data_IF_978047396682
#
_entry.id   IF_978047396682
#
_cell.length_a   1.000
_cell.length_b   1.000
_cell.length_c   1.000
_cell.angle_alpha   90.00
_cell.angle_beta   90.00
_cell.angle_gamma   90.00
#
_symmetry.space_group_name_H-M   'P 1'
#
loop_
_entity.id
_entity.type
_entity.pdbx_description
1 polymer ?
2 non-polymer ?
3 non-polymer ?
4 water ?
#
# COMPACT_ATOMS: atom_id res chain seq x y z
N UNK A 1 -1.35 -21.66 -1.75
CA UNK A 1 -1.54 -20.93 -0.50
C UNK A 1 -3.02 -20.77 -0.19
N UNK A 2 -3.34 -20.68 1.08
CA UNK A 2 -4.70 -20.39 1.50
C UNK A 2 -5.00 -18.90 1.33
N UNK A 3 -6.22 -18.57 0.94
CA UNK A 3 -6.60 -17.18 0.73
C UNK A 3 -6.33 -16.32 1.95
N UNK A 4 -6.66 -16.84 3.13
CA UNK A 4 -6.46 -16.09 4.37
C UNK A 4 -4.97 -15.84 4.62
N UNK A 5 -4.14 -16.81 4.28
CA UNK A 5 -2.69 -16.67 4.46
C UNK A 5 -2.12 -15.57 3.58
N UNK A 6 -2.56 -15.51 2.32
CA UNK A 6 -2.12 -14.45 1.43
C UNK A 6 -2.56 -13.10 1.96
N UNK A 7 -3.82 -13.02 2.39
CA UNK A 7 -4.37 -11.80 2.96
C UNK A 7 -3.57 -11.34 4.18
N UNK A 8 -3.23 -12.27 5.07
CA UNK A 8 -2.58 -11.90 6.33
C UNK A 8 -1.13 -11.45 6.15
N UNK A 9 -0.49 -11.84 5.05
CA UNK A 9 0.89 -11.39 4.83
C UNK A 9 0.99 -10.25 3.82
N UNK A 10 -0.08 -9.97 3.09
CA UNK A 10 -0.01 -8.98 2.01
C UNK A 10 -1.23 -8.07 1.89
N UNK A 11 -2.35 -8.63 1.43
CA UNK A 11 -3.52 -7.83 1.07
C UNK A 11 -4.07 -6.98 2.21
N UNK A 12 -4.00 -7.50 3.43
CA UNK A 12 -4.57 -6.83 4.60
C UNK A 12 -4.03 -5.41 4.78
N UNK A 13 -2.80 -5.17 4.34
CA UNK A 13 -2.12 -3.89 4.55
C UNK A 13 -3.00 -2.72 4.13
N UNK A 14 -3.66 -2.85 2.98
CA UNK A 14 -4.50 -1.78 2.46
C UNK A 14 -5.99 -2.11 2.52
N UNK A 15 -6.32 -3.40 2.50
CA UNK A 15 -7.72 -3.81 2.41
C UNK A 15 -8.40 -4.02 3.77
N UNK A 16 -7.63 -4.15 4.84
CA UNK A 16 -8.25 -4.34 6.16
C UNK A 16 -9.10 -3.13 6.53
N UNK A 17 -8.61 -1.93 6.21
CA UNK A 17 -9.34 -0.70 6.53
C UNK A 17 -9.89 -0.04 5.27
N UNK A 18 -9.50 -0.55 4.11
CA UNK A 18 -9.94 0.01 2.84
C UNK A 18 -9.27 1.34 2.57
N UNK A 19 -7.94 1.34 2.62
CA UNK A 19 -7.17 2.57 2.46
C UNK A 19 -7.18 2.99 0.99
N UNK A 20 -7.20 4.30 0.76
CA UNK A 20 -7.21 4.91 -0.57
C UNK A 20 -8.28 4.32 -1.48
N UNK A 21 -9.43 3.98 -0.90
CA UNK A 21 -10.54 3.46 -1.67
C UNK A 21 -10.51 1.97 -1.94
N UNK A 22 -9.55 1.26 -1.35
CA UNK A 22 -9.50 -0.19 -1.51
C UNK A 22 -10.80 -0.79 -0.97
N UNK A 23 -11.38 -1.75 -1.69
CA UNK A 23 -12.58 -2.41 -1.15
C UNK A 23 -12.24 -3.15 0.13
N UNK A 24 -12.92 -2.79 1.21
CA UNK A 24 -12.60 -3.30 2.54
C UNK A 24 -12.86 -4.80 2.62
N UNK A 25 -11.95 -5.52 3.27
CA UNK A 25 -12.09 -6.96 3.42
C UNK A 25 -13.34 -7.29 4.23
N UNK A 26 -14.03 -8.34 3.81
CA UNK A 26 -15.25 -8.85 4.44
C UNK A 26 -16.44 -7.90 4.28
N UNK A 27 -16.26 -6.87 3.45
CA UNK A 27 -17.34 -5.98 3.06
C UNK A 27 -17.96 -6.50 1.77
N UNK A 28 -18.99 -7.33 1.89
CA UNK A 28 -19.57 -8.01 0.74
C UNK A 28 -20.17 -7.04 -0.27
N UNK A 29 -20.76 -5.95 0.23
CA UNK A 29 -21.38 -4.96 -0.63
C UNK A 29 -20.34 -4.24 -1.48
N UNK A 30 -19.18 -3.96 -0.89
CA UNK A 30 -18.13 -3.24 -1.60
C UNK A 30 -17.48 -4.13 -2.67
N UNK A 31 -17.42 -5.43 -2.39
CA UNK A 31 -16.76 -6.36 -3.30
C UNK A 31 -17.67 -6.88 -4.41
N UNK A 32 -18.98 -6.83 -4.18
CA UNK A 32 -19.94 -7.38 -5.15
C UNK A 32 -19.74 -6.84 -6.58
N UNK A 33 -19.66 -5.51 -6.77
CA UNK A 33 -19.47 -5.04 -8.15
C UNK A 33 -18.13 -5.46 -8.74
N UNK A 34 -17.13 -5.64 -7.88
CA UNK A 34 -15.81 -6.03 -8.36
C UNK A 34 -15.76 -7.51 -8.71
N UNK A 35 -16.32 -8.35 -7.84
CA UNK A 35 -16.47 -9.78 -8.13
C UNK A 35 -17.24 -9.99 -9.44
N UNK A 36 -18.23 -9.13 -9.70
CA UNK A 36 -19.08 -9.25 -10.89
C UNK A 36 -18.29 -9.13 -12.20
N UNK A 37 -17.12 -8.53 -12.15
CA UNK A 37 -16.27 -8.35 -13.29
C UNK A 37 -15.69 -9.68 -13.75
N UNK A 38 -15.72 -10.66 -12.88
CA UNK A 38 -15.16 -11.96 -13.16
C UNK A 38 -13.78 -12.10 -12.54
N UNK A 39 -13.53 -13.25 -11.92
CA UNK A 39 -12.27 -13.49 -11.22
C UNK A 39 -11.06 -13.43 -12.13
N UNK A 40 -11.18 -13.97 -13.35
CA UNK A 40 -10.09 -13.88 -14.33
C UNK A 40 -9.63 -12.43 -14.50
N UNK A 41 -10.61 -11.53 -14.61
CA UNK A 41 -10.34 -10.11 -14.78
C UNK A 41 -9.67 -9.51 -13.54
N UNK A 42 -10.18 -9.88 -12.37
CA UNK A 42 -9.63 -9.37 -11.11
C UNK A 42 -8.20 -9.83 -10.88
N UNK A 43 -7.91 -11.10 -11.15
CA UNK A 43 -6.56 -11.61 -10.97
C UNK A 43 -5.60 -10.86 -11.90
N UNK A 44 -6.02 -10.65 -13.15
CA UNK A 44 -5.21 -9.90 -14.10
C UNK A 44 -4.93 -8.49 -13.60
N UNK A 45 -5.96 -7.83 -13.09
CA UNK A 45 -5.82 -6.48 -12.55
C UNK A 45 -4.83 -6.41 -11.38
N UNK A 46 -4.90 -7.37 -10.47
CA UNK A 46 -4.01 -7.39 -9.31
C UNK A 46 -2.55 -7.52 -9.73
N UNK A 47 -2.31 -8.36 -10.72
CA UNK A 47 -0.95 -8.62 -11.19
C UNK A 47 -0.33 -7.42 -11.91
N UNK A 48 -1.15 -6.61 -12.57
CA UNK A 48 -0.66 -5.44 -13.29
C UNK A 48 -0.75 -4.18 -12.43
N UNK A 49 -1.61 -4.23 -11.42
CA UNK A 49 -1.82 -3.09 -10.56
C UNK A 49 -2.98 -2.24 -11.06
N UNK A 50 -3.51 -1.42 -10.17
CA UNK A 50 -4.61 -0.53 -10.53
C UNK A 50 -4.58 0.69 -9.62
N UNK A 51 -4.21 1.83 -10.21
CA UNK A 51 -4.10 3.08 -9.47
C UNK A 51 -3.17 2.99 -8.28
N UNK A 52 -3.74 3.12 -7.09
CA UNK A 52 -2.97 3.11 -5.85
C UNK A 52 -2.45 1.72 -5.49
N UNK A 53 -3.08 0.67 -6.01
CA UNK A 53 -2.57 -0.67 -5.75
C UNK A 53 -1.41 -1.00 -6.67
N UNK A 54 -0.28 -1.40 -6.08
CA UNK A 54 0.91 -1.80 -6.83
C UNK A 54 0.77 -3.20 -7.44
N UNK A 55 1.39 -3.43 -8.61
CA UNK A 55 1.31 -4.73 -9.29
C UNK A 55 1.73 -5.88 -8.38
N UNK A 56 0.83 -6.85 -8.18
CA UNK A 56 1.13 -8.00 -7.34
C UNK A 56 0.48 -7.95 -5.96
N UNK A 57 -0.02 -6.78 -5.58
CA UNK A 57 -0.64 -6.59 -4.28
C UNK A 57 0.28 -6.97 -3.13
N UNK A 58 1.57 -6.72 -3.32
CA UNK A 58 2.62 -7.01 -2.33
C UNK A 58 2.71 -8.48 -1.90
N UNK A 59 2.19 -9.37 -2.72
CA UNK A 59 2.47 -10.79 -2.55
C UNK A 59 3.60 -11.15 -3.51
N UNK A 60 4.68 -11.72 -2.98
CA UNK A 60 5.88 -11.92 -3.78
C UNK A 60 5.96 -13.31 -4.40
N UNK A 61 5.04 -14.20 -4.01
CA UNK A 61 5.10 -15.58 -4.47
C UNK A 61 3.73 -16.14 -4.87
N UNK A 62 2.83 -15.26 -5.28
CA UNK A 62 1.44 -15.66 -5.53
C UNK A 62 1.18 -16.19 -6.94
N UNK A 63 0.63 -17.39 -7.01
CA UNK A 63 0.09 -17.93 -8.25
C UNK A 63 -1.26 -17.26 -8.53
N UNK A 64 -1.82 -17.50 -9.71
CA UNK A 64 -3.17 -17.03 -10.02
C UNK A 64 -4.17 -17.62 -9.04
N UNK A 65 -3.98 -18.88 -8.68
CA UNK A 65 -4.82 -19.54 -7.70
C UNK A 65 -4.76 -18.86 -6.34
N UNK A 66 -3.56 -18.46 -5.96
CA UNK A 66 -3.35 -17.73 -4.71
C UNK A 66 -4.11 -16.42 -4.72
N UNK A 67 -3.98 -15.66 -5.81
CA UNK A 67 -4.67 -14.38 -5.96
C UNK A 67 -6.18 -14.55 -5.88
N UNK A 68 -6.68 -15.55 -6.60
CA UNK A 68 -8.11 -15.86 -6.59
C UNK A 68 -8.59 -16.23 -5.18
N UNK A 69 -7.83 -17.08 -4.49
CA UNK A 69 -8.18 -17.47 -3.12
C UNK A 69 -8.26 -16.26 -2.19
N UNK A 70 -7.29 -15.36 -2.33
CA UNK A 70 -7.21 -14.16 -1.51
C UNK A 70 -8.43 -13.27 -1.72
N UNK A 71 -8.80 -13.08 -2.98
CA UNK A 71 -9.97 -12.29 -3.33
C UNK A 71 -11.25 -12.90 -2.75
N UNK A 72 -11.39 -14.21 -2.89
CA UNK A 72 -12.54 -14.92 -2.33
C UNK A 72 -12.63 -14.72 -0.81
N UNK A 73 -11.49 -14.74 -0.12
CA UNK A 73 -11.46 -14.50 1.32
C UNK A 73 -11.91 -13.09 1.67
N UNK A 74 -11.50 -12.11 0.87
CA UNK A 74 -11.83 -10.71 1.17
C UNK A 74 -13.28 -10.41 0.82
N UNK A 75 -13.82 -11.13 -0.15
CA UNK A 75 -15.11 -10.79 -0.73
C UNK A 75 -16.28 -11.16 0.18
N UNK A 76 -16.05 -11.91 1.23
CA UNK A 76 -17.05 -12.18 2.23
C UNK A 76 -16.55 -11.83 3.61
N UNK B 1 -1.52 19.84 4.34
CA UNK B 1 -1.81 18.90 5.43
C UNK B 1 -0.63 18.78 6.37
N UNK B 2 -0.88 18.39 7.60
CA UNK B 2 0.16 18.15 8.55
C UNK B 2 0.89 16.86 8.20
N UNK B 3 2.15 16.75 8.54
CA UNK B 3 2.92 15.55 8.26
C UNK B 3 2.39 14.33 8.99
N UNK B 4 2.08 14.51 10.28
CA UNK B 4 1.57 13.43 11.11
C UNK B 4 0.22 12.94 10.61
N UNK B 5 -0.57 13.86 10.07
CA UNK B 5 -1.88 13.50 9.55
C UNK B 5 -1.72 12.60 8.34
N UNK B 6 -0.81 12.97 7.44
CA UNK B 6 -0.54 12.16 6.26
C UNK B 6 -0.09 10.77 6.69
N UNK B 7 0.82 10.72 7.66
CA UNK B 7 1.33 9.46 8.18
C UNK B 7 0.24 8.57 8.77
N UNK B 8 -0.68 9.17 9.51
CA UNK B 8 -1.71 8.42 10.22
C UNK B 8 -2.77 7.86 9.28
N UNK B 9 -2.94 8.48 8.12
CA UNK B 9 -3.98 8.04 7.19
C UNK B 9 -3.43 7.21 6.04
N UNK B 10 -2.11 7.14 5.91
CA UNK B 10 -1.52 6.46 4.75
C UNK B 10 -0.21 5.72 5.04
N UNK B 11 0.85 6.47 5.34
CA UNK B 11 2.20 5.90 5.41
C UNK B 11 2.38 4.84 6.49
N UNK B 12 1.63 4.96 7.58
CA UNK B 12 1.84 4.10 8.75
C UNK B 12 1.64 2.62 8.45
N UNK B 13 0.77 2.31 7.49
CA UNK B 13 0.40 0.92 7.24
C UNK B 13 1.58 0.07 6.75
N UNK B 14 2.65 0.73 6.32
CA UNK B 14 3.88 0.01 5.98
C UNK B 14 5.04 0.46 6.86
N UNK B 15 5.09 1.75 7.16
CA UNK B 15 6.27 2.32 7.79
C UNK B 15 6.27 2.24 9.31
N UNK B 16 5.12 1.97 9.92
CA UNK B 16 5.09 1.78 11.37
C UNK B 16 5.91 0.56 11.80
N UNK B 17 5.62 -0.60 11.21
CA UNK B 17 6.28 -1.84 11.61
C UNK B 17 7.40 -2.21 10.63
N UNK B 18 7.59 -1.39 9.60
CA UNK B 18 8.63 -1.65 8.62
C UNK B 18 8.32 -2.84 7.74
N UNK B 19 7.10 -2.86 7.21
CA UNK B 19 6.62 -3.96 6.38
C UNK B 19 7.40 -4.05 5.06
N UNK B 20 7.77 -5.27 4.67
CA UNK B 20 8.37 -5.54 3.36
C UNK B 20 9.62 -4.71 3.06
N UNK B 21 10.44 -4.48 4.08
CA UNK B 21 11.67 -3.74 3.93
C UNK B 21 11.54 -2.23 4.08
N UNK B 22 10.34 -1.75 4.38
CA UNK B 22 10.12 -0.32 4.56
C UNK B 22 10.91 0.21 5.75
N UNK B 23 11.61 1.35 5.58
CA UNK B 23 12.30 1.96 6.72
C UNK B 23 11.30 2.39 7.79
N UNK B 24 11.47 1.87 9.00
CA UNK B 24 10.55 2.15 10.10
C UNK B 24 10.52 3.63 10.45
N UNK B 25 9.32 4.17 10.61
CA UNK B 25 9.18 5.55 11.03
C UNK B 25 9.92 5.74 12.36
N UNK B 26 10.60 6.88 12.47
CA UNK B 26 11.26 7.31 13.70
C UNK B 26 12.50 6.48 14.04
N UNK B 27 12.95 5.66 13.08
CA UNK B 27 14.23 4.96 13.20
C UNK B 27 15.33 5.89 12.70
N UNK B 28 16.02 6.54 13.63
CA UNK B 28 17.04 7.53 13.29
C UNK B 28 18.10 6.96 12.36
N UNK B 29 18.51 5.72 12.62
CA UNK B 29 19.58 5.08 11.86
C UNK B 29 19.21 4.86 10.39
N UNK B 30 17.93 4.65 10.13
CA UNK B 30 17.48 4.44 8.76
C UNK B 30 17.19 5.77 8.06
N UNK B 31 16.76 6.77 8.82
CA UNK B 31 16.32 8.01 8.20
C UNK B 31 17.41 9.06 8.07
N UNK B 32 18.42 9.02 8.94
CA UNK B 32 19.51 9.99 8.88
C UNK B 32 20.21 10.03 7.51
N UNK B 33 20.59 8.86 6.96
CA UNK B 33 21.20 8.99 5.63
C UNK B 33 20.18 9.40 4.57
N UNK B 34 18.92 9.02 4.75
CA UNK B 34 17.89 9.35 3.78
C UNK B 34 17.67 10.86 3.71
N UNK B 35 17.62 11.50 4.87
CA UNK B 35 17.51 12.95 4.95
C UNK B 35 18.72 13.62 4.29
N UNK B 36 19.88 12.99 4.42
CA UNK B 36 21.13 13.52 3.85
C UNK B 36 21.08 13.60 2.33
N UNK B 37 20.19 12.82 1.72
CA UNK B 37 20.08 12.77 0.27
C UNK B 37 19.23 13.91 -0.27
N UNK B 38 18.57 14.63 0.63
CA UNK B 38 17.71 15.74 0.23
C UNK B 38 16.25 15.36 0.24
N UNK B 39 15.42 16.19 0.86
CA UNK B 39 14.00 15.89 0.99
C UNK B 39 13.30 15.77 -0.37
N UNK B 40 13.67 16.63 -1.31
CA UNK B 40 12.97 16.69 -2.59
C UNK B 40 13.18 15.43 -3.42
N UNK B 41 14.33 14.79 -3.24
CA UNK B 41 14.60 13.54 -3.91
C UNK B 41 13.71 12.45 -3.33
N UNK B 42 13.54 12.47 -2.01
CA UNK B 42 12.70 11.51 -1.32
C UNK B 42 11.24 11.70 -1.74
N UNK B 43 10.83 12.95 -1.87
CA UNK B 43 9.47 13.29 -2.30
C UNK B 43 9.17 12.72 -3.69
N UNK B 44 10.13 12.85 -4.61
CA UNK B 44 9.96 12.31 -5.96
C UNK B 44 9.71 10.80 -5.92
N UNK B 45 10.55 10.08 -5.18
CA UNK B 45 10.45 8.62 -5.06
C UNK B 45 9.07 8.15 -4.57
N UNK B 46 8.48 8.90 -3.64
CA UNK B 46 7.15 8.57 -3.14
C UNK B 46 6.09 8.79 -4.21
N UNK B 47 6.16 9.94 -4.88
CA UNK B 47 5.18 10.29 -5.91
C UNK B 47 5.15 9.26 -7.03
N UNK B 48 6.31 8.81 -7.44
CA UNK B 48 6.42 7.82 -8.48
C UNK B 48 6.29 6.43 -7.95
N UNK B 49 5.99 5.51 -8.83
CA UNK B 49 5.83 4.12 -8.43
C UNK B 49 7.14 3.36 -8.28
N UNK B 50 8.18 4.09 -7.96
CA UNK B 50 9.54 3.63 -7.99
C UNK B 50 9.72 2.38 -7.14
N UNK B 51 9.92 1.26 -7.81
CA UNK B 51 10.11 -0.04 -7.19
C UNK B 51 8.86 -0.80 -6.79
N UNK B 52 7.94 -1.00 -7.74
CA UNK B 52 6.75 -1.81 -7.51
C UNK B 52 5.98 -1.27 -6.33
N UNK B 53 6.17 0.01 -6.05
CA UNK B 53 5.52 0.67 -4.93
C UNK B 53 4.29 1.46 -5.29
N UNK B 54 3.42 1.74 -4.33
CA UNK B 54 2.19 2.47 -4.65
C UNK B 54 2.47 3.95 -4.94
N UNK B 55 2.42 4.37 -6.20
CA UNK B 55 2.67 5.79 -6.48
C UNK B 55 1.85 6.66 -5.55
N UNK B 56 2.51 7.53 -4.80
CA UNK B 56 1.81 8.38 -3.86
C UNK B 56 1.79 7.85 -2.44
N UNK B 57 2.31 6.64 -2.25
CA UNK B 57 2.38 6.03 -0.93
C UNK B 57 1.04 5.93 -0.22
N UNK B 58 0.01 5.57 -0.97
CA UNK B 58 -1.37 5.43 -0.48
C UNK B 58 -1.98 6.73 0.02
N UNK B 59 -1.42 7.87 -0.39
CA UNK B 59 -2.09 9.14 -0.15
C UNK B 59 -2.71 9.64 -1.46
N UNK B 60 -4.01 9.94 -1.42
CA UNK B 60 -4.75 10.28 -2.63
C UNK B 60 -4.89 11.79 -2.86
N UNK B 61 -4.42 12.60 -1.91
CA UNK B 61 -4.58 14.04 -2.02
C UNK B 61 -3.32 14.82 -1.61
N UNK B 62 -2.17 14.16 -1.70
CA UNK B 62 -0.92 14.73 -1.20
C UNK B 62 -0.16 15.54 -2.24
N UNK B 63 0.12 16.79 -1.88
CA UNK B 63 0.96 17.68 -2.67
C UNK B 63 2.43 17.38 -2.39
N UNK B 64 3.31 18.03 -3.13
CA UNK B 64 4.75 17.91 -2.89
C UNK B 64 5.08 18.32 -1.46
N UNK B 65 4.42 19.36 -0.99
CA UNK B 65 4.63 19.86 0.36
C UNK B 65 4.12 18.87 1.41
N UNK B 66 3.00 18.22 1.12
CA UNK B 66 2.43 17.24 2.05
C UNK B 66 3.35 16.02 2.22
N UNK B 67 3.90 15.52 1.12
CA UNK B 67 4.85 14.41 1.17
C UNK B 67 6.07 14.79 2.00
N UNK B 68 6.64 15.94 1.69
CA UNK B 68 7.79 16.48 2.42
C UNK B 68 7.53 16.51 3.92
N UNK B 69 6.37 17.04 4.32
CA UNK B 69 6.00 17.11 5.73
C UNK B 69 5.93 15.72 6.36
N UNK B 70 5.39 14.76 5.62
CA UNK B 70 5.25 13.39 6.10
C UNK B 70 6.61 12.71 6.27
N UNK B 71 7.53 12.98 5.34
CA UNK B 71 8.89 12.47 5.45
C UNK B 71 9.57 12.98 6.71
N UNK B 72 9.49 14.29 6.92
CA UNK B 72 10.09 14.91 8.10
C UNK B 72 9.57 14.27 9.38
N UNK B 73 8.26 14.04 9.43
CA UNK B 73 7.65 13.42 10.60
C UNK B 73 8.20 12.01 10.85
N UNK B 74 8.33 11.21 9.79
CA UNK B 74 8.84 9.85 9.93
C UNK B 74 10.32 9.81 10.31
N UNK B 75 11.04 10.89 10.02
CA UNK B 75 12.47 10.94 10.31
C UNK B 75 12.75 11.57 11.67
N UNK B 76 11.69 11.90 12.40
CA UNK B 76 11.77 12.63 13.68
C UNK B 76 12.41 14.00 13.51
X LIG C 1 -5.83 -4.39 -3.72
X LIG C 1 -8.45 -2.95 -5.34
X LIG C 1 -7.08 -7.55 -4.70
X LIG C 1 -3.30 -6.04 -1.98
X LIG C 1 -4.74 -1.44 -2.61
X LIG C 1 -7.41 -5.11 -4.72
X LIG C 1 -8.31 -4.31 -5.39
X LIG C 1 -9.16 -5.09 -6.20
X LIG C 1 -8.79 -6.38 -6.04
X LIG C 1 -7.71 -6.40 -5.12
X LIG C 1 -9.43 -7.55 -6.73
X LIG C 1 -10.27 -4.58 -7.09
X LIG C 1 -9.74 -4.16 -8.47
X LIG C 1 -10.88 -3.71 -9.35
X LIG C 1 -10.95 -4.09 -10.53
X LIG C 1 -11.75 -2.94 -8.90
X LIG C 1 -5.33 -6.42 -3.39
X LIG C 1 -5.94 -7.51 -3.89
X LIG C 1 -5.27 -8.69 -3.45
X LIG C 1 -4.21 -8.30 -2.69
X LIG C 1 -4.25 -6.82 -2.67
X LIG C 1 -5.67 -10.11 -3.77
X LIG C 1 -3.23 -9.18 -2.00
X LIG C 1 -2.48 -10.06 -2.68
X LIG C 1 -4.28 -3.84 -2.46
X LIG C 1 -3.31 -4.64 -1.92
X LIG C 1 -2.37 -3.81 -1.29
X LIG C 1 -2.78 -2.49 -1.47
X LIG C 1 -3.98 -2.53 -2.22
X LIG C 1 -1.14 -4.29 -0.55
X LIG C 1 -2.11 -1.26 -0.97
X LIG C 1 -0.82 -1.00 -1.22
X LIG C 1 -6.49 -2.64 -3.91
X LIG C 1 -5.89 -1.54 -3.40
X LIG C 1 -6.64 -0.34 -3.79
X LIG C 1 -7.67 -0.76 -4.53
X LIG C 1 -7.54 -2.21 -4.63
X LIG C 1 -6.32 1.08 -3.40
X LIG C 1 -8.72 0.10 -5.18
X LIG C 1 -8.11 0.53 -6.52
X LIG C 1 -9.11 1.27 -7.36
X LIG C 1 -10.31 0.92 -7.38
X LIG C 1 -8.73 2.25 -8.05
X LIG D 1 7.23 4.25 1.70
X LIG D 1 10.55 3.59 1.39
X LIG D 1 8.02 7.66 2.10
X LIG D 1 3.90 5.05 2.39
X LIG D 1 6.44 1.01 1.56
X LIG D 1 8.89 5.38 1.77
X LIG D 1 10.17 4.90 1.54
X LIG D 1 11.08 5.97 1.50
X LIG D 1 10.38 7.11 1.70
X LIG D 1 9.03 6.75 1.86
X LIG D 1 10.98 8.49 1.73
X LIG D 1 12.58 5.92 1.29
X LIG D 1 12.97 5.73 -0.18
X LIG D 1 14.48 5.73 -0.32
X LIG D 1 15.01 6.19 -1.36
X LIG D 1 15.20 5.26 0.59
X LIG D 1 6.20 6.03 2.18
X LIG D 1 6.69 7.27 2.26
X LIG D 1 5.65 8.19 2.56
X LIG D 1 4.48 7.49 2.65
X LIG D 1 4.85 6.08 2.38
X LIG D 1 5.79 9.68 2.75
X LIG D 1 3.14 8.03 2.95
X LIG D 1 2.55 8.89 2.12
X LIG D 1 5.45 3.21 1.97
X LIG D 1 4.20 3.72 2.16
X LIG D 1 3.29 2.65 2.12
X LIG D 1 4.01 1.49 1.88
X LIG D 1 5.38 1.86 1.78
X LIG D 1 1.79 2.79 2.29
X LIG D 1 3.47 0.12 1.76
X LIG D 1 2.58 -0.17 0.81
X LIG D 1 8.28 2.70 1.56
X LIG D 1 7.77 1.45 1.48
X LIG D 1 8.84 0.47 1.31
X LIG D 1 9.99 1.18 1.27
X LIG D 1 9.61 2.59 1.40
X LIG D 1 8.68 -1.03 1.21
X LIG D 1 11.38 0.62 1.08
X LIG D 1 11.61 0.46 -0.42
X LIG D 1 13.01 -0.03 -0.67
X LIG D 1 13.88 0.76 -1.11
X LIG D 1 13.31 -1.22 -0.42
X LIG E 1 6.97 4.62 -0.44
X LIG E 1 8.00 4.65 -1.32
X LIG E 1 7.47 4.75 -2.57
X LIG E 1 6.14 4.78 -2.46
X LIG E 1 5.83 4.71 -1.13
#
# INVERSE_FOLDING_TARGET
>A
QEGKAVYDKACHICHSMGVAGAPKAHDAAAWEPRIAQGLDTLVSTVKTGKGAMPPGGMCTDCTDEDYKSAIEYMSK
>B
QEGKAVYDKACHICHSMGVAGAPKAHDAAAWEPRIAQGLDTLVSTVKTGKGAMPPGGMCTDCTDEDYKSAIEYMSK
>C hetero
1 HEC FE CHA CHB CHC CHD NA C1A C2A C3A C4A CMA CAA CBA CGA O1A O2A NB C1B C2B C3B C4B CMB CAB CBB NC C1C C2C C3C C4C CMC CAC CBC ND C1D C2D C3D C4D CMD CAD CBD CGD O1D O2D
>D hetero
1 HEC FE CHA CHB CHC CHD NA C1A C2A C3A C4A CMA CAA CBA CGA O1A O2A NB C1B C2B C3B C4B CMB CAB CBB NC C1C C2C C3C C4C CMC CAC CBC ND C1D C2D C3D C4D CMD CAD CBD CGD O1D O2D
>E hetero
1 IMD N1 C2 N3 C4 C5
#
